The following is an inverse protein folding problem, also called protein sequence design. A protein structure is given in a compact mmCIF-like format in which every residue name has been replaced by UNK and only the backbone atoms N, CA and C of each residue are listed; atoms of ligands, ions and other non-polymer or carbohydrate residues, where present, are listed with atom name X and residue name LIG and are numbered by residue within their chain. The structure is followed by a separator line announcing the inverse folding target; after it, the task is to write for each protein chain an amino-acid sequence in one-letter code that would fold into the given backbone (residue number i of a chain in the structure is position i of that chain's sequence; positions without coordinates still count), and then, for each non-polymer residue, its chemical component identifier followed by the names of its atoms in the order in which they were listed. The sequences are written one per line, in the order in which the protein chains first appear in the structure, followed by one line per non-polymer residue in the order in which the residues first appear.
data_IF_716209980292
#
_entry.id   IF_716209980292
#
_cell.length_a   1.000
_cell.length_b   1.000
_cell.length_c   1.000
_cell.angle_alpha   90.00
_cell.angle_beta   90.00
_cell.angle_gamma   90.00
#
_symmetry.space_group_name_H-M   'P 1'
#
loop_
_entity.id
_entity.type
_entity.pdbx_description
1 polymer ?
#
# COMPACT_ATOMS: atom_id res chain seq x y z
N UNK A 1 51.64 23.91 -14.07
CA UNK A 1 50.41 23.63 -14.86
C UNK A 1 49.52 22.94 -14.16
N UNK A 2 48.29 23.58 -13.69
CA UNK A 2 47.36 22.77 -12.53
C UNK A 2 46.01 23.07 -13.28
N UNK A 3 45.23 22.16 -13.96
CA UNK A 3 44.01 21.96 -14.75
C UNK A 3 43.22 21.03 -13.44
N UNK A 4 42.58 21.42 -12.58
CA UNK A 4 41.93 20.68 -11.41
C UNK A 4 40.26 21.14 -12.26
N UNK A 5 39.35 20.38 -12.64
CA UNK A 5 37.63 20.81 -11.99
C UNK A 5 37.19 19.07 -12.82
N UNK A 6 37.18 17.96 -12.28
CA UNK A 6 36.28 17.63 -12.51
C UNK A 6 34.58 17.97 -11.85
N UNK A 7 33.55 18.40 -12.79
CA UNK A 7 32.58 18.32 -12.00
C UNK A 7 31.87 16.86 -11.82
N UNK A 8 31.64 16.67 -10.86
CA UNK A 8 30.76 15.32 -10.50
C UNK A 8 29.03 16.07 -10.40
N UNK A 9 28.77 16.28 -11.03
CA UNK A 9 27.00 16.81 -10.65
C UNK A 9 26.07 15.06 -10.22
N UNK A 10 26.74 15.20 -9.00
CA UNK A 10 25.50 13.99 -8.42
C UNK A 10 24.11 15.27 -8.52
N UNK A 11 23.27 14.23 -9.39
CA UNK A 11 21.50 14.27 -9.31
C UNK A 11 21.26 13.84 -8.36
N UNK A 12 21.44 14.37 -7.12
CA UNK A 12 20.37 13.98 -5.77
C UNK A 12 19.24 14.18 -6.22
N UNK A 13 18.33 13.28 -6.41
CA UNK A 13 16.95 13.28 -6.76
C UNK A 13 15.91 13.52 -5.41
N UNK A 14 15.88 15.12 -5.32
CA UNK A 14 14.94 14.94 -3.42
C UNK A 14 14.05 14.37 -3.86
N UNK A 15 14.03 13.22 -2.97
CA UNK A 15 12.84 12.25 -2.64
C UNK A 15 12.27 13.02 -1.61
N UNK A 16 10.65 13.78 -2.02
CA UNK A 16 9.77 14.38 -0.95
C UNK A 16 10.20 13.48 0.11
N UNK A 17 10.24 14.03 1.23
CA UNK A 17 10.52 13.72 2.45
C UNK A 17 9.47 13.22 3.47
N UNK A 18 7.67 13.18 2.37
CA UNK A 18 7.05 12.73 3.04
C UNK A 18 6.49 11.63 2.14
N UNK A 19 7.05 10.66 0.90
CA UNK A 19 6.96 9.68 0.27
C UNK A 19 8.15 9.08 0.63
N UNK A 20 7.45 7.65 1.59
CA UNK A 20 8.28 6.42 1.05
C UNK A 20 7.19 5.34 0.46
N UNK A 21 7.99 4.50 -0.28
CA UNK A 21 7.40 3.54 -1.41
C UNK A 21 7.44 2.27 -0.33
N UNK A 22 6.04 1.28 -0.41
CA UNK A 22 6.14 0.14 0.43
C UNK A 22 7.54 -0.28 0.44
N UNK A 23 7.78 -0.52 1.52
CA UNK A 23 8.83 -1.27 2.11
C UNK A 23 8.98 -2.69 1.47
N UNK A 24 9.79 -3.76 1.27
CA UNK A 24 9.13 -5.31 1.27
C UNK A 24 9.50 -5.72 2.63
N UNK A 25 10.14 -5.61 3.72
CA UNK A 25 9.81 -5.97 4.87
C UNK A 25 8.73 -6.10 5.09
N UNK A 26 8.16 -4.80 5.32
CA UNK A 26 6.90 -4.07 5.88
C UNK A 26 5.36 -5.23 5.48
N UNK A 27 6.18 -5.61 4.05
CA UNK A 27 4.72 -5.89 3.41
C UNK A 27 4.62 -7.52 3.24
N UNK A 28 6.32 -8.33 3.36
CA UNK A 28 6.64 -9.55 4.59
C UNK A 28 6.22 -10.03 5.57
N UNK A 29 6.19 -8.71 6.55
CA UNK A 29 5.17 -9.26 7.28
C UNK A 29 4.28 -8.58 7.82
N UNK A 30 3.31 -8.25 7.29
CA UNK A 30 1.79 -7.87 6.70
C UNK A 30 1.25 -9.62 6.07
N UNK A 31 1.77 -9.42 5.50
CA UNK A 31 1.62 -10.73 4.42
C UNK A 31 1.63 -11.73 5.95
N UNK A 32 2.47 -12.08 6.62
CA UNK A 32 2.77 -13.53 7.52
C UNK A 32 1.77 -13.11 8.54
N UNK A 33 1.24 -11.75 9.07
CA UNK A 33 0.29 -11.81 9.91
C UNK A 33 -1.25 -12.31 9.54
N UNK A 34 -1.38 -11.89 8.00
CA UNK A 34 -2.49 -12.35 7.51
C UNK A 34 -2.73 -13.72 7.37
N UNK A 35 -1.28 -14.02 7.08
CA UNK A 35 -1.71 -15.73 6.49
C UNK A 35 -1.72 -16.83 8.16
N UNK A 36 -1.28 -16.36 9.27
CA UNK A 36 -2.09 -16.70 10.35
C UNK A 36 -2.90 -16.26 11.33
N UNK A 37 -3.90 -17.07 11.80
CA UNK A 37 -4.79 -16.82 12.72
C UNK A 37 -4.57 -15.89 13.41
N UNK A 38 -5.39 -14.91 13.57
CA UNK A 38 -5.35 -13.96 14.84
C UNK A 38 -3.91 -12.99 14.79
N UNK A 39 -3.06 -12.70 14.06
CA UNK A 39 -2.02 -11.85 13.59
C UNK A 39 -2.15 -10.80 13.56
N UNK A 40 -3.36 -9.91 12.47
CA UNK A 40 -3.30 -9.00 12.24
C UNK A 40 -3.39 -8.06 13.54
N UNK A 41 -4.57 -8.29 14.53
CA UNK A 41 -4.51 -7.84 16.03
C UNK A 41 -2.90 -7.84 16.47
N UNK A 42 -2.76 -9.01 16.41
CA UNK A 42 -1.36 -8.98 17.18
C UNK A 42 0.03 -8.09 17.08
N UNK A 43 -0.37 -7.23 15.57
CA UNK A 43 0.68 -6.70 14.86
C UNK A 43 0.14 -4.78 15.24
N UNK A 44 -1.32 -5.18 15.38
CA UNK A 44 -1.69 -3.77 15.84
C UNK A 44 -1.57 -3.60 16.99
N UNK A 45 -1.80 -4.64 17.83
CA UNK A 45 -1.71 -4.24 19.68
C UNK A 45 -0.20 -3.88 19.79
N UNK A 46 1.28 -4.29 19.19
CA UNK A 46 2.38 -4.60 19.07
C UNK A 46 2.62 -2.79 18.52
N UNK A 47 1.71 -2.06 18.19
CA UNK A 47 1.92 -0.68 17.42
C UNK A 47 2.70 -0.57 16.14
N UNK A 48 2.59 -1.68 15.25
CA UNK A 48 3.19 -1.73 14.22
C UNK A 48 2.27 -0.91 13.36
N UNK A 49 2.62 0.05 12.64
CA UNK A 49 2.10 1.04 11.47
C UNK A 49 2.99 0.87 10.05
N UNK A 50 2.46 0.79 9.07
CA UNK A 50 3.19 0.22 7.94
C UNK A 50 3.50 1.69 7.19
N UNK A 51 4.63 2.18 7.32
CA UNK A 51 5.03 3.56 6.74
C UNK A 51 4.91 3.51 5.26
N UNK A 52 3.68 3.34 4.95
CA UNK A 52 3.04 3.28 3.14
C UNK A 52 2.07 4.59 3.40
N UNK A 53 2.53 5.51 2.08
CA UNK A 53 1.79 6.63 2.54
C UNK A 53 2.06 7.52 4.19
N UNK A 54 1.43 8.69 3.56
CA UNK A 54 1.69 9.82 5.10
C UNK A 54 0.17 9.24 6.25
N UNK A 55 0.81 8.32 7.03
CA UNK A 55 -0.34 8.01 8.10
C UNK A 55 -1.66 6.65 7.54
N UNK A 56 -1.20 5.13 8.41
CA UNK A 56 -1.56 3.98 8.27
C UNK A 56 -2.15 3.95 9.82
N UNK A 57 -3.42 3.48 9.98
CA UNK A 57 -4.02 3.58 11.12
C UNK A 57 -4.69 2.62 11.04
N UNK A 58 -5.14 1.56 12.28
CA UNK A 58 -5.64 0.11 12.81
C UNK A 58 -6.66 0.48 11.86
N UNK A 59 -7.80 0.10 11.02
CA UNK A 59 -9.10 0.07 10.55
C UNK A 59 -9.51 -1.53 10.10
N UNK A 60 -10.70 -1.55 10.60
CA UNK A 60 -11.89 -2.88 9.99
C UNK A 60 -10.41 -3.97 9.77
N UNK A 61 -10.51 -4.77 11.07
CA UNK A 61 -9.40 -5.96 11.42
C UNK A 61 -8.05 -6.23 10.70
N UNK A 62 -8.05 -4.57 9.67
CA UNK A 62 -6.28 -4.38 9.31
C UNK A 62 -5.63 -2.97 9.37
N UNK A 63 -5.48 -2.21 8.22
CA UNK A 63 -4.54 -0.81 8.55
C UNK A 63 -5.37 -0.05 7.23
N UNK A 64 -5.27 0.86 7.53
CA UNK A 64 -6.10 2.01 6.50
C UNK A 64 -4.78 2.52 6.69
N UNK A 65 -4.49 3.66 4.89
CA UNK A 65 -3.47 4.24 4.80
C UNK A 65 -3.95 5.32 3.81
N UNK A 66 -4.01 6.74 4.23
CA UNK A 66 -4.23 7.39 3.27
C UNK A 66 -3.36 9.03 2.97
N UNK A 67 -3.64 9.19 2.04
CA UNK A 67 -2.57 10.66 1.54
C UNK A 67 -3.20 11.56 0.02
N UNK A 68 -3.13 12.46 1.13
CA UNK A 68 -3.39 13.97 -0.35
C UNK A 68 -2.47 13.85 -1.29
N UNK A 69 -2.56 13.64 -2.79
CA UNK A 69 -1.41 13.76 -3.91
C UNK A 69 -1.39 14.30 -4.62
N UNK A 70 -0.68 15.35 -5.20
CA UNK A 70 -0.23 15.85 -6.52
C UNK A 70 -0.33 15.25 -7.57
N UNK A 71 -0.83 15.40 -8.76
CA UNK A 71 -0.62 14.41 -9.82
C UNK A 71 1.51 14.44 -10.15
N UNK A 72 2.01 13.04 -10.47
CA UNK A 72 1.65 12.41 -11.16
C UNK A 72 1.71 10.93 -10.50
N UNK A 73 2.88 11.35 -9.29
CA UNK A 73 3.42 10.18 -8.77
C UNK A 73 3.09 9.04 -8.00
N UNK A 74 1.91 9.34 -7.54
CA UNK A 74 1.26 8.56 -6.25
C UNK A 74 -0.15 7.46 -7.22
N UNK A 75 0.05 6.48 -7.93
CA UNK A 75 -0.78 5.92 -8.38
C UNK A 75 -1.23 4.20 -7.92
N UNK A 76 -2.31 3.76 -8.16
CA UNK A 76 -2.85 2.83 -7.43
C UNK A 76 -2.25 1.62 -8.01
N UNK A 77 -1.76 1.90 -9.64
CA UNK A 77 -1.38 0.99 -9.98
C UNK A 77 0.08 1.11 -10.04
N UNK A 78 0.87 1.98 -9.76
CA UNK A 78 2.65 2.03 -9.02
C UNK A 78 2.75 1.58 -8.24
N UNK A 79 1.71 1.66 -6.89
CA UNK A 79 2.12 0.92 -5.47
C UNK A 79 1.25 -0.68 -5.56
N UNK A 80 0.70 -0.47 -6.55
CA UNK A 80 -0.07 -1.90 -6.23
C UNK A 80 1.03 -2.74 -7.24
N UNK A 81 1.95 -2.65 -7.81
CA UNK A 81 2.76 -3.06 -8.53
C UNK A 81 4.08 -3.27 -7.54
N UNK A 82 4.53 -2.75 -6.78
CA UNK A 82 5.22 -2.54 -5.54
C UNK A 82 5.28 -3.11 -4.56
N UNK A 83 3.94 -3.25 -4.02
CA UNK A 83 2.95 -4.22 -3.91
C UNK A 83 3.57 -5.71 -3.98
N UNK A 84 3.07 -5.61 -4.84
CA UNK A 84 3.16 -7.05 -5.71
C UNK A 84 4.55 -7.86 -5.89
N UNK A 85 5.35 -7.13 -6.37
CA UNK A 85 7.23 -7.61 -6.35
C UNK A 85 7.66 -7.74 -4.73
N UNK A 86 6.92 -7.03 -3.80
CA UNK A 86 7.59 -7.27 -2.41
C UNK A 86 7.02 -9.03 -2.19
N UNK A 87 6.00 -9.38 -2.92
CA UNK A 87 5.55 -10.66 -2.27
C UNK A 87 5.37 -11.36 -3.28
N UNK A 88 6.58 -12.77 -3.67
CA UNK A 88 6.36 -13.74 -4.65
C UNK A 88 5.15 -14.05 -4.56
N UNK A 89 4.74 -14.30 -6.27
CA UNK A 89 3.51 -15.38 -6.00
C UNK A 89 1.63 -14.43 -5.65
N UNK A 90 2.53 -13.16 -5.16
CA UNK A 90 1.16 -12.14 -5.57
C UNK A 90 0.70 -11.83 -6.63
N UNK A 91 -0.57 -11.40 -6.34
CA UNK A 91 -1.39 -11.32 -8.20
C UNK A 91 -2.12 -9.57 -7.72
N UNK A 92 -2.34 -9.04 -8.72
CA UNK A 92 -3.02 -7.93 -8.81
C UNK A 92 -3.48 -7.75 -9.88
N UNK A 93 -5.23 -6.99 -9.46
CA UNK A 93 -6.17 -6.87 -10.48
C UNK A 93 -6.59 -5.42 -10.46
N UNK A 94 -7.25 -5.38 -11.49
CA UNK A 94 -8.28 -4.12 -11.62
C UNK A 94 -9.50 -4.40 -11.34
N UNK A 95 -10.21 -3.37 -10.12
CA UNK A 95 -11.39 -3.94 -9.43
C UNK A 95 -12.66 -2.57 -9.94
N UNK A 96 -13.60 -2.65 -9.41
CA UNK A 96 -14.08 -1.36 -9.16
C UNK A 96 -13.73 -0.62 -7.81
N UNK A 97 -14.42 0.44 -7.57
CA UNK A 97 -13.92 1.45 -6.49
C UNK A 97 -14.66 1.53 -6.20
N UNK A 98 -14.73 1.98 -4.59
CA UNK A 98 -15.82 1.64 -3.73
C UNK A 98 -16.40 2.92 -3.60
N UNK A 99 -17.72 3.59 -3.02
CA UNK A 99 -18.45 4.17 -3.18
C UNK A 99 -17.86 6.06 -2.79
N UNK A 100 -17.64 6.79 -3.62
CA UNK A 100 -16.87 7.86 -3.57
C UNK A 100 -15.70 7.77 -4.17
N UNK A 101 -15.21 7.06 -4.59
CA UNK A 101 -14.14 6.93 -5.47
C UNK A 101 -14.40 6.23 -6.82
N UNK A 102 -13.30 6.74 -7.79
CA UNK A 102 -13.81 6.54 -9.46
C UNK A 102 -13.23 4.76 -9.87
N UNK A 103 -14.11 4.12 -10.36
CA UNK A 103 -14.05 2.62 -10.54
C UNK A 103 -13.10 2.17 -11.33
N UNK A 104 -12.26 3.05 -12.62
CA UNK A 104 -11.11 3.00 -13.46
C UNK A 104 -9.56 2.79 -12.91
N UNK A 105 -10.24 3.42 -11.35
CA UNK A 105 -8.87 3.63 -11.34
C UNK A 105 -8.24 2.75 -9.60
N UNK A 106 -8.85 1.83 -9.13
CA UNK A 106 -9.17 0.61 -8.27
C UNK A 106 -7.96 -0.18 -8.34
N UNK A 107 -7.07 -0.83 -7.84
CA UNK A 107 -6.32 -2.53 -7.67
C UNK A 107 -6.32 -2.88 -6.39
N UNK A 108 -6.29 -4.52 -6.91
CA UNK A 108 -6.37 -5.52 -5.69
C UNK A 108 -5.29 -6.44 -5.50
N UNK A 109 -4.03 -6.15 -4.80
CA UNK A 109 -2.77 -7.01 -4.88
C UNK A 109 -3.64 -7.93 -3.80
N UNK A 110 -3.64 -9.37 -3.99
CA UNK A 110 -3.73 -10.40 -3.16
C UNK A 110 -2.49 -11.18 -3.17
N UNK A 111 -1.90 -12.17 -1.65
CA UNK A 111 -0.97 -12.63 -1.58
C UNK A 111 -1.46 -13.83 -0.16
N UNK A 112 -1.95 -14.90 -0.51
CA UNK A 112 -2.60 -15.58 0.40
C UNK A 112 -3.83 -14.88 0.47
N UNK A 113 -3.97 -14.74 2.03
CA UNK A 113 -5.05 -14.70 2.60
C UNK A 113 -5.17 -12.80 2.81
N UNK A 114 -3.75 -12.13 2.43
CA UNK A 114 -3.71 -10.85 2.60
C UNK A 114 -4.16 -10.27 1.31
N UNK A 115 -5.21 -9.12 1.61
CA UNK A 115 -5.93 -8.19 0.84
C UNK A 115 -5.39 -6.81 0.76
N UNK A 116 -4.43 -6.44 -0.09
CA UNK A 116 -4.34 -5.07 -0.10
C UNK A 116 -4.90 -4.24 -1.42
N UNK A 117 -6.10 -3.73 -0.66
CA UNK A 117 -7.05 -2.68 -1.62
C UNK A 117 -6.80 -1.48 -1.93
N UNK A 118 -5.92 -0.72 -3.27
CA UNK A 118 -5.79 0.45 -3.57
C UNK A 118 -7.02 1.36 -4.05
N UNK A 119 -7.02 2.33 -3.44
CA UNK A 119 -8.25 3.18 -4.03
C UNK A 119 -7.87 5.08 -4.48
N UNK A 120 -8.16 5.64 -5.80
CA UNK A 120 -7.58 6.70 -5.91
C UNK A 120 -8.89 7.53 -6.08
N UNK A 121 -8.79 8.59 -5.85
CA UNK A 121 -10.31 9.51 -5.48
C UNK A 121 -10.70 10.32 -6.34
N UNK A 122 -9.94 10.67 -7.54
CA UNK A 122 -9.95 11.33 -8.51
C UNK A 122 -9.13 10.77 -10.15
N UNK A 123 -9.41 11.14 -10.91
CA UNK A 123 -8.96 11.07 -12.23
C UNK A 123 -7.70 11.52 -12.70
N UNK A 124 -6.83 11.64 -13.71
CA UNK A 124 -5.59 12.79 -14.25
C UNK A 124 -6.08 14.45 -14.28
N UNK A 125 -7.72 14.13 -14.14
CA UNK A 125 -8.14 15.87 -14.41
C UNK A 125 -8.45 16.75 -13.03
N UNK A 126 -7.98 16.13 -11.71
CA UNK A 126 -8.63 16.73 -10.55
C UNK A 126 -7.16 17.84 -10.44
N UNK A 127 -7.55 19.42 -10.31
CA UNK A 127 -6.95 20.57 -10.08
C UNK A 127 -6.27 20.53 -8.87
N UNK A 128 -7.49 20.35 -7.77
CA UNK A 128 -7.65 20.74 -6.56
C UNK A 128 -6.54 19.45 -5.15
N UNK A 129 -5.97 18.07 -5.89
CA UNK A 129 -5.31 17.62 -5.32
C UNK A 129 -6.27 16.20 -5.08
N UNK A 130 -5.50 14.58 -5.08
CA UNK A 130 -5.85 13.59 -5.40
C UNK A 130 -6.25 12.86 -3.98
N UNK A 131 -7.25 12.81 -3.76
CA UNK A 131 -6.68 10.97 -2.60
C UNK A 131 -6.26 9.71 -3.05
N UNK A 132 -5.33 9.54 -2.54
CA UNK A 132 -4.87 8.32 -2.78
C UNK A 132 -4.95 7.59 -1.27
N UNK A 133 -5.78 6.41 -1.18
CA UNK A 133 -5.74 5.42 -0.19
C UNK A 133 -5.17 4.07 -0.17
N UNK A 134 -4.77 3.22 0.83
CA UNK A 134 -4.73 1.69 0.43
C UNK A 134 -5.09 1.10 2.22
N UNK A 135 -6.17 -0.12 1.77
CA UNK A 135 -6.61 -0.71 2.67
C UNK A 135 -5.98 -2.14 3.11
N UNK A 136 -5.50 -2.71 3.61
CA UNK A 136 -4.74 -3.68 3.68
C UNK A 136 -5.89 -4.81 4.80
N UNK A 137 -6.21 -5.89 4.67
CA UNK A 137 -7.44 -6.57 5.20
C UNK A 137 -6.70 -8.22 4.92
N UNK A 138 -7.66 -9.06 5.41
CA UNK A 138 -7.40 -10.66 5.62
C UNK A 138 -8.92 -10.41 4.87
N UNK A 139 -8.75 -11.86 3.65
CA UNK A 139 -10.13 -11.85 2.93
C UNK A 139 -10.72 -12.92 3.71
N UNK A 140 -12.19 -12.16 3.48
CA UNK A 140 -13.05 -12.40 4.41
C UNK A 140 -13.65 -14.01 4.35
N UNK A 141 -13.55 -14.34 3.00
CA UNK A 141 -13.59 -15.86 2.78
C UNK A 141 -12.85 -16.82 3.58
N UNK A 142 -11.46 -16.29 3.98
CA UNK A 142 -10.54 -17.11 4.89
C UNK A 142 -10.80 -17.00 5.56
N UNK A 143 -11.58 -15.77 6.61
CA UNK A 143 -11.70 -15.59 7.87
C UNK A 143 -12.98 -16.05 8.30
N UNK A 144 -13.89 -16.49 7.59
CA UNK A 144 -15.29 -17.36 7.91
C UNK A 144 -15.24 -18.39 8.15
N UNK A 145 -13.94 -19.73 7.42
CA UNK A 145 -13.51 -21.04 7.84
C UNK A 145 -13.02 -21.05 9.08
N UNK A 146 -12.21 -20.19 9.40
CA UNK A 146 -11.53 -20.22 10.46
C UNK A 146 -12.22 -20.18 12.05
N UNK A 147 -13.93 -19.07 11.52
CA UNK A 147 -14.49 -18.70 12.82
C UNK A 147 -15.38 -19.91 13.10
N UNK A 148 -15.42 -20.56 12.04
CA UNK A 148 -16.14 -22.23 12.12
C UNK A 148 -15.66 -23.65 12.47
N UNK A 149 -14.17 -23.53 12.37
CA UNK A 149 -13.60 -24.44 13.03
C UNK A 149 -13.09 -24.10 14.35
N UNK A 150 -12.84 -22.94 14.67
CA UNK A 150 -13.12 -22.90 16.30
C UNK A 150 -14.31 -23.03 16.97
N UNK A 151 -15.14 -23.43 16.71
CA UNK A 151 -16.07 -23.56 17.50
C UNK A 151 -16.32 -25.40 17.74
#
# INVERSE_FOLDING_TARGET
MHLVLAALLLAATASDPGEQPPRCEDMRRLSDAANRAGSFRALIDAGFAPPILYGCRPADGGYRCWRNVTPPEVTPERYGAIIRDCLPGATMAAVEARDGFRPDTARVVRHGRLVARLDDSCTSACRAGRGMSIAFTIDPAASAAEQAEAR
#
